data_IF_054621816276
#
_entry.id   IF_054621816276
#
_cell.length_a   1.000
_cell.length_b   1.000
_cell.length_c   1.000
_cell.angle_alpha   90.00
_cell.angle_beta   90.00
_cell.angle_gamma   90.00
#
_symmetry.space_group_name_H-M   'P 1'
#
loop_
_entity.id
_entity.type
_entity.pdbx_description
1 polymer ?
#
# COMPACT_ATOMS: atom_id res chain seq x y z
N UNK A 1 -54.71 -24.02 6.41
CA UNK A 1 -52.92 -23.64 5.62
C UNK A 1 -52.71 -22.62 5.54
N UNK A 2 -52.21 -21.62 5.68
CA UNK A 2 -51.81 -19.92 5.53
C UNK A 2 -50.86 -20.59 4.04
N UNK A 3 -50.70 -20.62 2.82
CA UNK A 3 -49.94 -20.33 1.70
C UNK A 3 -49.14 -19.51 2.16
N UNK A 4 -47.53 -19.18 2.51
CA UNK A 4 -46.87 -18.40 2.52
C UNK A 4 -46.42 -17.67 0.96
N UNK A 5 -46.49 -15.97 1.43
CA UNK A 5 -46.88 -15.21 0.14
C UNK A 5 -46.02 -15.73 -0.82
N UNK A 6 -44.89 -15.89 -1.10
CA UNK A 6 -44.45 -16.99 -2.07
C UNK A 6 -44.85 -17.95 -3.19
N UNK A 7 -45.93 -19.07 -2.13
CA UNK A 7 -46.75 -19.87 -2.93
C UNK A 7 -47.96 -19.22 -3.96
N UNK A 8 -47.86 -17.97 -3.81
CA UNK A 8 -48.90 -17.59 -5.00
C UNK A 8 -48.19 -16.34 -6.16
N UNK A 9 -47.34 -16.35 -6.27
CA UNK A 9 -46.79 -15.60 -7.08
C UNK A 9 -46.00 -16.48 -7.91
N UNK A 10 -46.61 -15.64 -9.51
CA UNK A 10 -45.92 -16.03 -10.75
C UNK A 10 -43.95 -16.29 -10.68
N UNK A 11 -43.26 -16.86 -11.22
CA UNK A 11 -41.54 -17.12 -11.79
C UNK A 11 -41.43 -15.21 -11.49
N UNK A 12 -42.18 -14.58 -12.48
CA UNK A 12 -41.80 -13.04 -13.55
C UNK A 12 -41.87 -12.39 -12.19
N UNK A 13 -42.89 -12.84 -11.19
CA UNK A 13 -43.26 -11.95 -9.71
C UNK A 13 -42.03 -11.90 -9.12
N UNK A 14 -41.58 -12.89 -8.79
CA UNK A 14 -40.71 -13.67 -8.07
C UNK A 14 -39.12 -12.99 -8.37
N UNK A 15 -39.11 -12.76 -9.91
CA UNK A 15 -37.69 -12.20 -10.80
C UNK A 15 -38.06 -11.04 -10.20
N UNK A 16 -38.90 -9.99 -10.58
CA UNK A 16 -39.22 -8.70 -10.48
C UNK A 16 -38.72 -8.40 -8.68
N UNK A 17 -39.41 -9.08 -7.82
CA UNK A 17 -39.05 -8.66 -6.67
C UNK A 17 -37.40 -9.16 -6.17
N UNK A 18 -37.00 -10.34 -6.75
CA UNK A 18 -35.51 -10.34 -6.11
C UNK A 18 -34.71 -9.18 -6.96
N UNK A 19 -35.09 -8.82 -8.00
CA UNK A 19 -34.27 -6.91 -8.61
C UNK A 19 -34.42 -6.11 -8.03
N UNK A 20 -36.06 -6.18 -7.28
CA UNK A 20 -35.93 -5.04 -6.09
C UNK A 20 -35.47 -4.94 -5.02
N UNK A 21 -35.34 -6.11 -4.18
CA UNK A 21 -34.93 -6.24 -3.01
C UNK A 21 -32.89 -6.07 -3.06
N UNK A 22 -32.43 -7.00 -4.31
CA UNK A 22 -31.15 -6.13 -4.51
C UNK A 22 -30.76 -4.78 -4.88
N UNK A 23 -31.67 -4.13 -5.63
CA UNK A 23 -31.69 -2.28 -5.52
C UNK A 23 -31.61 -1.96 -4.18
N UNK A 24 -33.01 -2.46 -3.07
CA UNK A 24 -33.21 -1.75 -2.11
C UNK A 24 -31.60 -1.96 -1.11
N UNK A 25 -31.18 -3.22 -1.29
CA UNK A 25 -29.93 -3.78 -0.67
C UNK A 25 -28.67 -2.75 -0.70
N UNK A 26 -28.67 -2.38 -2.09
CA UNK A 26 -27.32 -1.51 -2.32
C UNK A 26 -27.97 -0.11 -1.49
N UNK A 27 -28.99 0.09 -1.52
CA UNK A 27 -29.36 1.90 -0.84
C UNK A 27 -28.76 1.54 0.82
N UNK A 28 -29.19 0.68 1.11
CA UNK A 28 -29.22 0.60 2.69
C UNK A 28 -27.51 1.13 2.87
N UNK A 29 -27.56 2.04 3.88
CA UNK A 29 -26.44 2.00 4.76
C UNK A 29 -25.55 0.46 5.23
N UNK A 30 -24.72 0.62 4.82
CA UNK A 30 -23.55 -0.65 5.67
C UNK A 30 -23.01 0.02 5.92
N UNK A 31 -22.75 -0.45 7.66
CA UNK A 31 -22.48 -0.37 8.92
C UNK A 31 -20.66 -0.55 8.75
N UNK A 32 -19.85 -0.23 9.06
CA UNK A 32 -18.51 -0.13 9.30
C UNK A 32 -17.92 0.23 10.28
N UNK A 33 -17.94 -0.69 11.12
CA UNK A 33 -17.04 -0.04 12.64
C UNK A 33 -15.82 -0.08 12.82
N UNK A 34 -15.10 -0.24 11.88
CA UNK A 34 -13.51 0.57 11.80
C UNK A 34 -13.32 1.31 10.07
N UNK A 35 -12.82 2.90 10.47
CA UNK A 35 -12.69 2.93 9.37
C UNK A 35 -11.45 2.28 7.92
N UNK A 36 -11.61 2.65 6.89
CA UNK A 36 -11.18 1.81 6.02
C UNK A 36 -9.49 1.62 5.50
N UNK A 37 -8.94 2.35 6.52
CA UNK A 37 -7.28 2.74 6.64
C UNK A 37 -6.74 2.00 7.49
N UNK A 38 -5.85 1.14 6.83
CA UNK A 38 -4.81 0.54 7.80
C UNK A 38 -3.58 1.77 8.23
N UNK A 39 -2.70 0.75 9.38
CA UNK A 39 -1.47 1.55 9.68
C UNK A 39 -0.68 2.24 8.34
N UNK A 40 -1.01 3.82 8.61
CA UNK A 40 0.52 4.69 7.80
C UNK A 40 1.12 5.29 8.82
N UNK A 41 2.54 4.91 8.66
CA UNK A 41 3.48 5.54 9.11
C UNK A 41 4.18 6.21 8.99
N UNK A 42 4.27 6.26 7.85
CA UNK A 42 4.64 8.09 6.74
C UNK A 42 3.81 8.13 5.70
N UNK A 43 3.62 9.41 5.30
CA UNK A 43 2.81 10.04 4.52
C UNK A 43 3.51 11.16 4.18
N UNK A 44 3.89 11.18 2.61
CA UNK A 44 4.35 12.25 2.04
C UNK A 44 3.50 13.37 1.80
N UNK A 45 4.19 14.83 1.30
CA UNK A 45 2.70 16.05 0.88
C UNK A 45 2.58 15.29 -0.20
N UNK A 46 1.14 15.89 -0.32
CA UNK A 46 0.24 15.45 -1.65
C UNK A 46 1.04 16.40 -2.97
N UNK A 47 0.37 15.71 -3.69
CA UNK A 47 1.05 16.46 -5.54
C UNK A 47 -0.63 16.16 -6.36
N UNK A 48 -1.10 16.98 -7.40
CA UNK A 48 -2.11 17.18 -8.19
C UNK A 48 -1.47 15.78 -9.23
N UNK A 49 0.07 15.78 -9.11
CA UNK A 49 0.11 15.00 -10.35
C UNK A 49 1.44 13.46 -10.00
N UNK A 50 0.99 12.56 -10.64
CA UNK A 50 2.00 11.47 -10.41
C UNK A 50 3.42 11.38 -10.51
N UNK A 51 4.11 12.30 -11.00
CA UNK A 51 5.56 12.35 -11.48
C UNK A 51 6.11 13.27 -10.11
N UNK A 52 5.75 13.27 -9.37
CA UNK A 52 5.97 14.28 -8.35
C UNK A 52 7.31 13.15 -7.34
N UNK A 53 8.74 13.47 -7.71
CA UNK A 53 9.73 12.68 -7.34
C UNK A 53 9.69 13.07 -5.68
N UNK A 54 9.35 12.08 -4.76
CA UNK A 54 9.49 11.74 -3.13
C UNK A 54 10.75 11.20 -2.42
N UNK A 55 11.60 11.60 -1.80
CA UNK A 55 12.72 10.91 -1.12
C UNK A 55 12.43 10.78 0.03
N UNK A 56 12.71 9.25 1.34
CA UNK A 56 12.70 9.26 2.31
C UNK A 56 13.48 8.47 2.51
N UNK A 57 14.83 9.01 3.57
CA UNK A 57 16.03 8.82 3.65
C UNK A 57 15.92 8.14 5.32
N UNK A 58 16.40 6.93 5.49
CA UNK A 58 16.61 6.71 6.71
C UNK A 58 18.47 6.69 7.03
N UNK A 59 18.43 7.32 8.32
CA UNK A 59 19.66 7.15 8.73
C UNK A 59 19.85 6.32 10.17
N UNK A 60 21.01 5.65 9.90
CA UNK A 60 21.15 4.85 11.20
C UNK A 60 22.18 5.58 12.33
N UNK A 61 21.53 5.50 13.46
CA UNK A 61 22.48 5.77 14.70
C UNK A 61 24.23 5.41 14.21
N UNK A 62 24.64 4.13 13.74
CA UNK A 62 25.77 4.25 13.55
C UNK A 62 25.98 3.38 12.09
N UNK A 63 27.34 3.20 11.73
CA UNK A 63 27.60 2.21 10.21
C UNK A 63 26.94 1.08 10.52
N UNK A 64 26.29 0.36 10.22
CA UNK A 64 25.48 -1.21 10.17
C UNK A 64 25.64 -1.86 9.15
N UNK A 65 25.99 -3.41 8.92
CA UNK A 65 26.08 -4.68 8.41
C UNK A 65 24.26 -4.44 7.75
N UNK A 66 23.74 -4.70 6.29
CA UNK A 66 22.70 -4.81 6.07
C UNK A 66 22.43 -5.81 4.75
N UNK A 67 21.31 -6.80 5.23
CA UNK A 67 21.37 -7.58 3.99
C UNK A 67 20.17 -8.11 3.14
N UNK A 68 18.89 -7.31 4.43
CA UNK A 68 17.12 -7.08 3.67
C UNK A 68 16.76 -5.73 3.39
N UNK A 69 15.91 -4.94 2.91
CA UNK A 69 15.17 -4.28 2.94
C UNK A 69 13.44 -4.36 2.83
N UNK A 70 12.63 -4.17 3.52
CA UNK A 70 11.30 -4.72 3.71
C UNK A 70 10.13 -2.87 3.49
N UNK A 71 9.44 -2.83 2.49
CA UNK A 71 8.86 -1.87 2.11
C UNK A 71 7.18 -2.63 2.38
N UNK A 72 6.50 -1.83 3.95
CA UNK A 72 5.35 -2.04 4.13
C UNK A 72 4.49 -1.71 3.59
N UNK A 73 3.43 -2.05 2.89
CA UNK A 73 2.40 -1.20 1.88
C UNK A 73 1.31 -0.52 3.24
N UNK A 74 0.82 0.45 2.91
CA UNK A 74 0.30 1.50 3.80
C UNK A 74 -1.36 0.83 3.05
N UNK A 75 -2.53 0.11 3.85
CA UNK A 75 -3.19 -0.72 2.71
C UNK A 75 -4.84 0.17 3.21
N UNK A 76 -5.67 0.40 2.09
CA UNK A 76 -6.66 0.95 1.99
C UNK A 76 -7.98 -0.55 1.84
N UNK A 77 -8.75 -0.11 2.66
CA UNK A 77 -10.42 -1.43 2.28
C UNK A 77 -11.34 -0.64 2.16
N UNK A 78 -11.57 -1.08 0.69
CA UNK A 78 -12.75 -0.79 0.06
C UNK A 78 -13.95 -1.72 -0.29
N UNK A 79 -14.94 -1.69 -0.28
CA UNK A 79 -16.12 -2.77 -0.71
C UNK A 79 -16.32 -2.96 -1.81
N UNK A 80 -16.08 -2.26 -2.41
CA UNK A 80 -15.95 -2.34 -4.24
C UNK A 80 -14.64 -3.10 -4.65
N UNK A 81 -13.41 -2.81 -4.32
CA UNK A 81 -12.20 -3.05 -4.24
C UNK A 81 -11.47 -4.39 -3.44
N UNK A 82 -11.80 -4.58 -2.53
CA UNK A 82 -11.26 -5.54 -1.56
C UNK A 82 -9.77 -4.32 -0.70
N UNK A 83 -8.56 -4.65 -0.33
CA UNK A 83 -7.73 -4.45 -0.15
C UNK A 83 -6.40 -3.89 -1.36
N UNK A 84 -6.23 -3.07 -1.26
CA UNK A 84 -5.03 -2.55 -1.53
C UNK A 84 -4.26 -1.58 -1.01
N UNK A 85 -3.19 -1.83 -1.57
CA UNK A 85 -2.01 -0.45 -1.00
C UNK A 85 -2.69 0.94 -1.51
N UNK A 86 -2.86 1.37 -0.33
CA UNK A 86 -2.95 3.52 -1.05
C UNK A 86 -1.62 4.32 -0.89
N UNK A 87 -1.78 4.84 -1.69
CA UNK A 87 0.17 5.53 -1.90
C UNK A 87 0.91 4.97 -2.29
N UNK A 88 1.24 3.36 -2.66
CA UNK A 88 3.02 3.00 -2.25
C UNK A 88 2.98 3.28 -3.88
N UNK A 89 3.99 3.57 -3.81
CA UNK A 89 4.16 3.95 -5.37
C UNK A 89 4.45 3.02 -6.74
N UNK A 90 4.36 3.34 -7.96
CA UNK A 90 4.45 2.12 -8.81
C UNK A 90 5.71 2.34 -9.55
N UNK A 91 6.23 3.34 -9.67
CA UNK A 91 7.79 3.27 -9.94
C UNK A 91 9.10 3.74 -8.86
N UNK A 92 10.25 3.29 -8.28
CA UNK A 92 11.08 3.64 -7.36
C UNK A 92 12.26 2.85 -7.47
N UNK A 93 13.50 3.96 -6.98
CA UNK A 93 14.68 2.76 -6.31
C UNK A 93 15.12 3.11 -5.18
N UNK A 94 15.32 2.37 -4.85
CA UNK A 94 16.55 1.82 -3.17
C UNK A 94 17.80 2.51 -3.61
N UNK A 95 18.42 3.30 -2.86
CA UNK A 95 20.22 3.71 -2.62
C UNK A 95 20.33 3.28 -1.00
N UNK A 96 21.46 3.09 -1.28
CA UNK A 96 22.48 2.45 0.25
C UNK A 96 23.92 3.55 0.18
N UNK A 97 24.12 4.23 1.15
CA UNK A 97 25.58 4.55 1.18
C UNK A 97 25.58 4.65 2.64
N UNK A 98 27.12 5.18 3.05
CA UNK A 98 27.65 5.19 4.50
C UNK A 98 28.09 7.19 4.69
N UNK A 99 28.24 7.49 6.05
CA UNK A 99 28.56 8.91 6.01
C UNK A 99 29.57 9.55 4.68
N UNK A 100 30.55 8.76 4.44
CA UNK A 100 31.62 9.28 3.54
C UNK A 100 30.93 9.12 2.38
N UNK A 101 30.42 8.57 2.09
CA UNK A 101 29.46 8.73 0.59
C UNK A 101 28.30 8.43 0.33
N UNK A 102 27.59 10.41 0.33
CA UNK A 102 26.38 10.53 0.53
C UNK A 102 25.48 10.28 -0.94
N UNK A 103 26.44 10.48 -1.84
CA UNK A 103 25.43 9.71 -3.29
C UNK A 103 24.93 8.19 -3.04
N UNK A 104 25.96 7.40 -2.28
CA UNK A 104 25.17 6.08 -2.60
C UNK A 104 25.27 5.40 -3.90
N UNK A 105 24.43 4.07 -3.60
CA UNK A 105 24.18 3.88 -5.10
C UNK A 105 23.11 2.97 -4.86
N UNK A 106 22.36 2.17 -6.28
CA UNK A 106 20.87 1.82 -6.57
C UNK A 106 21.19 0.29 -5.80
N UNK A 107 20.20 -0.39 -4.74
CA UNK A 107 20.63 -1.88 -4.78
C UNK A 107 18.99 -2.26 -5.22
N UNK A 108 17.88 -1.92 -5.49
CA UNK A 108 17.00 -2.07 -6.87
C UNK A 108 16.45 -0.84 -6.49
N UNK A 109 15.37 -1.36 -7.86
CA UNK A 109 14.82 -0.71 -9.20
C UNK A 109 13.79 -1.78 -9.03
N UNK A 110 12.42 -0.30 -9.36
CA UNK A 110 11.31 -1.19 -9.37
C UNK A 110 10.60 0.12 -10.49
N UNK A 111 10.15 -0.32 -11.35
CA UNK A 111 8.81 0.23 -12.18
C UNK A 111 7.49 -0.55 -12.55
N UNK A 112 6.46 0.04 -13.52
CA UNK A 112 5.30 -0.94 -13.97
C UNK A 112 5.56 -1.69 -14.44
N UNK A 113 6.77 -2.53 -14.66
CA UNK A 113 6.42 -3.69 -15.60
C UNK A 113 6.95 -4.91 -14.94
N UNK A 114 7.52 -4.21 -13.39
CA UNK A 114 7.61 -5.59 -12.46
C UNK A 114 6.12 -5.59 -11.60
N UNK A 115 5.03 -4.72 -12.05
CA UNK A 115 3.48 -5.45 -11.59
C UNK A 115 3.62 -5.61 -10.25
N UNK A 116 4.30 -4.79 -9.61
CA UNK A 116 4.52 -4.45 -7.89
C UNK A 116 2.66 -4.20 -7.30
N UNK A 117 1.78 -3.58 -8.33
CA UNK A 117 0.59 -3.21 -7.90
C UNK A 117 -0.90 -3.87 -8.41
N UNK A 118 -1.86 -4.41 -8.11
CA UNK A 118 -2.00 -4.28 -6.70
C UNK A 118 -1.35 -5.31 -6.05
N UNK A 119 -0.74 -4.50 -4.68
CA UNK A 119 -0.23 -5.37 -3.54
C UNK A 119 -0.96 -4.90 -1.87
N UNK A 120 -0.93 -6.13 -1.43
CA UNK A 120 -1.42 -5.96 0.22
C UNK A 120 0.08 -6.75 1.30
N UNK A 121 0.85 -7.47 0.70
CA UNK A 121 2.08 -7.70 1.23
C UNK A 121 3.02 -7.32 1.29
N UNK A 122 4.17 -7.00 1.89
CA UNK A 122 5.31 -6.42 2.04
C UNK A 122 6.48 -6.43 0.86
N UNK A 123 7.22 -5.95 0.14
CA UNK A 123 8.03 -6.07 -0.61
C UNK A 123 9.36 -6.13 0.24
N UNK A 124 9.43 -7.13 -0.10
CA UNK A 124 10.83 -7.75 0.95
C UNK A 124 12.05 -7.70 -0.56
N UNK A 125 13.19 -6.81 -0.74
CA UNK A 125 14.18 -6.84 -1.24
C UNK A 125 15.42 -7.30 -0.32
N UNK A 126 15.89 -8.34 -0.87
CA UNK A 126 17.24 -9.22 -0.62
C UNK A 126 18.31 -8.38 -1.25
N UNK A 127 19.28 -8.07 -0.42
CA UNK A 127 20.70 -7.34 -1.17
C UNK A 127 22.00 -8.15 -1.13
N UNK A 128 22.95 -7.81 -1.16
CA UNK A 128 24.15 -8.32 -1.02
C UNK A 128 24.69 -7.54 0.04
N UNK A 129 24.93 -8.50 1.26
CA UNK A 129 25.14 -8.14 2.68
C UNK A 129 26.57 -6.79 2.49
N UNK A 130 25.84 -5.59 3.20
CA UNK A 130 26.81 -4.73 3.27
C UNK A 130 26.94 -3.40 4.33
N UNK A 131 28.29 -2.28 4.53
CA UNK A 131 27.70 -1.55 4.95
C UNK A 131 27.22 -0.62 4.58
N UNK A 132 26.26 -0.01 5.60
CA UNK A 132 25.92 1.26 5.39
C UNK A 132 25.06 2.30 6.48
N UNK A 133 25.40 3.64 6.57
CA UNK A 133 24.80 4.43 7.45
C UNK A 133 23.85 5.12 7.09
N UNK A 134 23.49 4.95 5.87
CA UNK A 134 21.82 4.94 5.25
C UNK A 134 21.09 4.28 4.09
N UNK A 135 19.73 4.24 4.59
CA UNK A 135 19.09 3.75 3.11
C UNK A 135 18.24 5.08 2.51
N UNK A 136 17.67 5.29 1.17
CA UNK A 136 16.82 6.45 0.60
C UNK A 136 15.96 5.63 0.17
N UNK A 137 14.86 5.52 0.22
CA UNK A 137 13.64 5.26 -1.09
C UNK A 137 13.34 6.54 -1.71
N UNK A 138 13.39 6.35 -3.32
CA UNK A 138 13.21 7.18 -4.11
C UNK A 138 12.06 7.12 -4.89
N UNK A 139 10.59 7.19 -4.80
CA UNK A 139 9.65 7.23 -5.30
C UNK A 139 9.77 8.32 -6.81
N UNK A 140 9.50 7.30 -7.67
CA UNK A 140 9.65 8.07 -9.26
C UNK A 140 8.15 8.64 -9.51
N UNK A 141 6.93 7.94 -9.53
CA UNK A 141 6.08 7.30 -10.02
C UNK A 141 5.30 6.99 -8.65
N UNK A 142 3.94 8.14 -8.49
CA UNK A 142 3.35 8.44 -7.18
C UNK A 142 1.72 7.46 -7.43
N UNK A 143 1.32 6.86 -6.60
CA UNK A 143 -0.41 6.31 -6.65
C UNK A 143 -1.22 7.07 -6.34
N UNK A 144 -2.18 7.44 -6.95
CA UNK A 144 -3.30 8.24 -5.89
C UNK A 144 -3.92 7.65 -4.99
N UNK A 145 -4.18 8.25 -3.96
CA UNK A 145 -4.88 7.92 -2.98
C UNK A 145 -6.48 7.97 -2.70
N UNK A 146 -6.77 7.10 -2.19
CA UNK A 146 -8.34 6.27 -2.38
C UNK A 146 -9.50 6.77 -2.08
N UNK A 147 -9.14 8.07 -1.05
CA UNK A 147 -10.34 9.08 -0.84
C UNK A 147 -10.69 10.49 -1.69
N UNK A 148 -9.14 10.99 -2.20
CA UNK A 148 -9.46 12.36 -2.85
C UNK A 148 -8.72 12.37 -3.98
N UNK A 149 -7.98 10.90 -4.65
CA UNK A 149 -7.70 11.07 -5.88
C UNK A 149 -5.77 12.01 -5.69
N UNK A 150 -5.39 12.28 -4.67
CA UNK A 150 -4.57 12.90 -4.72
C UNK A 150 -3.41 11.97 -4.66
N UNK A 151 -2.08 12.51 -5.27
CA UNK A 151 -0.85 11.38 -5.06
C UNK A 151 0.48 11.55 -3.95
N UNK A 152 0.50 10.41 -3.20
CA UNK A 152 1.34 11.18 -2.25
C UNK A 152 2.05 9.82 -2.22
N UNK A 153 3.10 9.37 -1.53
CA UNK A 153 4.14 8.39 -1.12
C UNK A 153 3.61 7.71 0.58
N UNK A 154 2.90 7.00 0.66
CA UNK A 154 2.74 6.24 1.84
C UNK A 154 3.40 4.59 2.20
N UNK A 155 3.99 4.06 3.36
CA UNK A 155 3.98 3.38 4.08
C UNK A 155 3.37 3.11 5.21
N UNK A 156 3.10 1.72 5.76
CA UNK A 156 2.98 1.26 7.16
C UNK A 156 4.19 1.46 7.97
N UNK A 157 5.07 0.06 7.24
CA UNK A 157 6.53 0.78 7.38
C UNK A 157 7.53 0.66 6.95
N UNK A 158 9.07 0.91 7.13
CA UNK A 158 10.26 0.69 6.33
C UNK A 158 11.23 -0.06 7.54
N UNK A 159 11.50 -0.99 6.71
CA UNK A 159 12.72 -1.97 7.72
C UNK A 159 13.87 -2.11 7.10
N UNK A 160 14.94 -2.62 7.54
CA UNK A 160 16.24 -2.65 6.97
C UNK A 160 16.74 -3.54 8.51
N UNK A 161 16.85 -4.82 7.72
CA UNK A 161 17.40 -5.63 8.52
C UNK A 161 19.00 -6.65 8.22
N UNK A 162 19.36 -6.20 9.74
CA UNK A 162 21.16 -7.28 9.44
C UNK A 162 20.66 -8.51 10.03
N UNK A 163 20.74 -9.55 8.86
CA UNK A 163 20.09 -11.02 9.43
C UNK A 163 18.63 -10.96 10.11
N UNK A 164 18.23 -10.84 11.09
CA UNK A 164 17.04 -11.15 11.83
C UNK A 164 16.96 -9.41 12.37
N UNK A 165 17.65 -8.67 12.73
CA UNK A 165 17.68 -7.71 13.73
C UNK A 165 17.06 -6.60 12.56
N UNK A 166 16.46 -5.87 13.17
CA UNK A 166 15.89 -4.53 12.23
C UNK A 166 16.72 -2.87 12.81
N UNK A 167 17.72 -2.80 11.76
CA UNK A 167 19.02 -1.74 12.43
C UNK A 167 17.72 -0.50 12.37
N UNK A 168 17.19 -0.34 11.63
CA UNK A 168 16.19 0.70 10.77
C UNK A 168 15.70 1.67 12.07
N UNK A 169 15.70 0.86 14.03
CA UNK A 169 15.03 0.86 15.06
C UNK A 169 15.99 1.65 15.79
N UNK A 170 17.60 1.94 15.32
CA UNK A 170 18.92 1.85 16.53
C UNK A 170 18.99 3.22 16.23
#
# INVERSE_FOLDING_TARGET
MQKTLHQSMSLQQLEDRLANIDACLQMLAQPNMRSGVGAIGYRSRTSPVPDQSVEVTIRFEAEEQIDQIVLVPAIWRNKTFGFRADGFPVAFHILVGTDDDESGHVVAQYDADDQLLPRIAPVVVDIEPQKASWIRLVATELTPRAWDGLYSLQLAELLVFSNSENVALN
#
